data_IF_817462925007
#
_entry.id   IF_817462925007
#
_cell.length_a   1.000
_cell.length_b   1.000
_cell.length_c   1.000
_cell.angle_alpha   90.00
_cell.angle_beta   90.00
_cell.angle_gamma   90.00
#
_symmetry.space_group_name_H-M   'P 1'
#
loop_
_entity.id
_entity.type
_entity.pdbx_description
1 polymer ?
#
# COMPACT_ATOMS: atom_id res chain seq x y z
N UNK A 1 28.78 -35.97 -53.46
CA UNK A 1 27.67 -36.55 -52.04
C UNK A 1 28.37 -35.59 -50.83
N UNK A 2 29.57 -34.96 -50.71
CA UNK A 2 29.49 -33.45 -49.64
C UNK A 2 28.83 -32.41 -49.60
N UNK A 3 28.85 -32.13 -51.18
CA UNK A 3 27.67 -30.44 -51.44
C UNK A 3 26.37 -30.28 -50.77
N UNK A 4 25.82 -31.78 -51.30
CA UNK A 4 24.20 -31.29 -51.40
C UNK A 4 24.06 -31.16 -49.60
N UNK A 5 24.51 -32.06 -48.87
CA UNK A 5 24.61 -32.40 -47.31
C UNK A 5 25.45 -30.55 -46.47
N UNK A 6 26.04 -29.77 -47.41
CA UNK A 6 26.11 -28.55 -46.77
C UNK A 6 25.24 -27.39 -47.33
N UNK A 7 24.36 -27.42 -48.45
CA UNK A 7 23.11 -26.97 -48.62
C UNK A 7 22.59 -26.97 -47.79
N UNK A 8 21.74 -28.16 -47.52
CA UNK A 8 20.69 -28.79 -46.36
C UNK A 8 20.90 -28.03 -45.18
N UNK A 9 22.20 -28.37 -44.64
CA UNK A 9 22.75 -27.79 -43.33
C UNK A 9 22.54 -26.28 -43.23
N UNK A 10 22.82 -25.47 -44.43
CA UNK A 10 22.81 -23.96 -44.63
C UNK A 10 21.29 -23.80 -44.54
N UNK A 11 20.45 -24.29 -45.40
CA UNK A 11 19.22 -24.50 -45.41
C UNK A 11 18.62 -24.39 -43.64
N UNK A 12 18.78 -25.55 -43.15
CA UNK A 12 18.21 -25.61 -41.92
C UNK A 12 18.61 -24.64 -40.45
N UNK A 13 20.11 -24.14 -40.59
CA UNK A 13 20.30 -22.93 -39.80
C UNK A 13 19.22 -21.70 -40.22
N UNK A 14 19.24 -21.37 -41.48
CA UNK A 14 18.57 -20.34 -41.94
C UNK A 14 17.25 -20.66 -41.34
N UNK A 15 16.73 -21.61 -41.61
CA UNK A 15 14.94 -22.05 -40.60
C UNK A 15 15.36 -22.05 -39.54
N UNK A 16 16.34 -22.36 -38.26
CA UNK A 16 16.21 -22.11 -37.06
C UNK A 16 16.56 -21.09 -36.97
N UNK A 17 17.17 -20.21 -37.26
CA UNK A 17 17.06 -18.68 -37.03
C UNK A 17 16.05 -17.74 -37.43
N UNK A 18 15.30 -18.08 -38.35
CA UNK A 18 13.93 -17.80 -38.95
C UNK A 18 12.84 -17.96 -37.65
N UNK A 19 12.70 -19.24 -36.94
CA UNK A 19 11.95 -19.87 -35.78
C UNK A 19 12.59 -19.05 -34.33
N UNK A 20 13.58 -19.14 -34.55
CA UNK A 20 14.11 -17.85 -33.29
C UNK A 20 13.63 -16.76 -33.27
N UNK A 21 13.76 -16.25 -34.39
CA UNK A 21 13.39 -14.81 -34.56
C UNK A 21 11.98 -14.63 -34.31
N UNK A 22 10.84 -15.59 -34.73
CA UNK A 22 9.28 -15.63 -34.94
C UNK A 22 9.16 -16.19 -32.91
N UNK A 23 10.05 -16.78 -32.37
CA UNK A 23 9.12 -17.18 -31.79
C UNK A 23 9.48 -15.92 -30.34
N UNK A 24 10.54 -15.37 -31.07
CA UNK A 24 11.26 -14.34 -29.52
C UNK A 24 9.92 -13.19 -30.05
N UNK A 25 9.84 -13.03 -31.17
CA UNK A 25 8.58 -11.75 -31.81
C UNK A 25 7.28 -12.07 -30.97
N UNK A 26 6.42 -13.41 -31.09
CA UNK A 26 5.74 -13.83 -30.55
C UNK A 26 5.92 -14.05 -28.66
N UNK A 27 7.21 -13.88 -28.05
CA UNK A 27 7.26 -14.02 -26.64
C UNK A 27 7.42 -12.14 -26.40
N UNK A 28 7.60 -11.97 -26.96
CA UNK A 28 7.13 -9.97 -26.76
C UNK A 28 5.89 -9.59 -26.85
N UNK A 29 5.09 -10.22 -27.67
CA UNK A 29 3.64 -10.09 -27.78
C UNK A 29 3.03 -10.43 -26.72
N UNK A 30 3.13 -11.71 -26.43
CA UNK A 30 2.26 -12.91 -25.06
C UNK A 30 3.35 -11.90 -23.87
N UNK A 31 4.20 -11.51 -23.70
CA UNK A 31 4.84 -10.63 -22.51
C UNK A 31 3.84 -9.42 -22.31
N UNK A 32 3.40 -8.50 -23.44
CA UNK A 32 2.64 -7.98 -23.98
C UNK A 32 1.31 -7.34 -23.40
N UNK A 33 0.85 -8.84 -24.08
CA UNK A 33 -0.54 -9.25 -23.58
C UNK A 33 -0.95 -9.20 -22.19
N UNK A 34 -0.01 -10.38 -21.54
CA UNK A 34 0.08 -10.57 -20.09
C UNK A 34 0.04 -9.41 -19.05
N UNK A 35 1.02 -8.35 -19.61
CA UNK A 35 1.20 -7.07 -18.45
C UNK A 35 0.15 -6.39 -19.10
N UNK A 36 -0.85 -6.20 -20.13
CA UNK A 36 -1.94 -5.16 -20.74
C UNK A 36 -3.25 -5.81 -19.72
N UNK A 37 -3.39 -7.04 -19.79
CA UNK A 37 -4.67 -7.97 -18.90
C UNK A 37 -4.30 -7.77 -17.29
N UNK A 38 -2.92 -8.08 -16.61
CA UNK A 38 -2.85 -7.92 -15.52
C UNK A 38 -3.38 -6.62 -14.95
N UNK A 39 -2.51 -5.41 -15.64
CA UNK A 39 -3.17 -3.72 -15.40
C UNK A 39 -4.48 -3.96 -15.62
N UNK A 40 -5.57 -4.19 -16.28
CA UNK A 40 -6.88 -4.18 -16.74
C UNK A 40 -7.37 -4.96 -15.38
N UNK A 41 -6.71 -5.71 -14.76
CA UNK A 41 -7.60 -7.01 -13.88
C UNK A 41 -6.91 -5.90 -12.56
N UNK A 42 -5.68 -5.11 -12.74
CA UNK A 42 -5.86 -4.41 -10.97
C UNK A 42 -6.76 -2.85 -11.03
N UNK A 43 -7.77 -2.72 -12.06
CA UNK A 43 -8.52 -1.29 -12.11
C UNK A 43 -10.16 -2.07 -11.86
N UNK A 44 -10.59 -3.70 -11.67
CA UNK A 44 -11.45 -4.48 -11.34
C UNK A 44 -11.69 -4.16 -9.35
N UNK A 45 -12.78 -3.56 -9.37
CA UNK A 45 -12.46 -3.45 -7.61
C UNK A 45 -13.37 -5.01 -7.46
N UNK A 46 -12.70 -5.31 -6.11
CA UNK A 46 -13.23 -6.36 -5.84
C UNK A 46 -14.60 -6.97 -5.53
N UNK A 47 -15.32 -7.72 -5.49
CA UNK A 47 -16.60 -7.91 -5.49
C UNK A 47 -17.01 -7.79 -3.66
N UNK A 48 -18.22 -7.04 -2.86
CA UNK A 48 -18.42 -6.96 -1.93
C UNK A 48 -18.96 -8.23 -1.65
N UNK A 49 -18.91 -8.56 -0.45
CA UNK A 49 -19.38 -9.38 0.51
C UNK A 49 -21.25 -9.20 0.47
N UNK A 50 -22.13 -10.29 0.68
CA UNK A 50 -23.13 -9.68 0.40
C UNK A 50 -24.17 -9.41 2.12
N UNK A 51 -23.51 -8.48 2.97
CA UNK A 51 -24.05 -8.00 3.82
C UNK A 51 -23.53 -6.29 3.26
N UNK A 52 -22.96 -6.16 2.60
CA UNK A 52 -22.39 -4.42 2.28
C UNK A 52 -23.71 -4.31 1.41
N UNK A 53 -24.45 -2.91 2.19
CA UNK A 53 -25.82 -2.85 1.49
C UNK A 53 -25.17 -2.00 0.01
N UNK A 54 -25.67 -2.00 -0.87
CA UNK A 54 -25.81 -0.99 -2.09
C UNK A 54 -26.11 0.53 -1.29
N UNK A 55 -24.81 1.29 -2.08
CA UNK A 55 -25.03 2.43 -1.54
C UNK A 55 -24.35 3.33 -2.73
N UNK A 56 -24.54 5.04 -2.18
CA UNK A 56 -23.88 5.56 -3.15
C UNK A 56 -22.20 6.44 -2.30
N UNK A 57 -22.87 6.29 -1.23
CA UNK A 57 -21.78 7.65 -0.28
C UNK A 57 -21.66 6.57 0.85
N UNK A 58 -20.97 7.06 1.90
CA UNK A 58 -21.15 7.17 3.07
C UNK A 58 -22.29 6.97 4.30
N UNK A 59 -23.05 7.72 3.72
CA UNK A 59 -24.66 8.17 4.04
C UNK A 59 -24.99 6.51 4.04
N UNK A 60 -25.35 5.73 3.30
CA UNK A 60 -25.62 4.54 2.87
C UNK A 60 -25.07 3.40 3.99
N UNK A 61 -23.78 3.65 4.37
CA UNK A 61 -23.37 2.70 5.36
C UNK A 61 -24.50 2.43 6.71
N UNK A 62 -24.48 1.44 6.44
CA UNK A 62 -25.57 0.57 8.14
C UNK A 62 -24.33 0.42 9.43
N UNK A 63 -24.74 1.15 10.37
CA UNK A 63 -23.87 0.97 11.47
C UNK A 63 -24.35 -0.57 11.91
N UNK A 64 -23.41 -1.56 12.20
CA UNK A 64 -23.51 -2.63 12.50
C UNK A 64 -23.31 -3.17 14.21
N UNK A 65 -22.67 -1.93 14.58
CA UNK A 65 -22.27 -2.27 16.47
C UNK A 65 -21.96 -0.61 16.81
N UNK A 66 -22.94 -0.50 18.04
CA UNK A 66 -22.85 0.36 18.72
C UNK A 66 -22.07 -0.29 20.07
N UNK A 67 -21.60 1.23 20.87
CA UNK A 67 -20.75 0.46 21.96
C UNK A 67 -20.28 1.50 22.82
N UNK A 68 -20.27 1.63 24.07
CA UNK A 68 -20.02 3.23 24.91
C UNK A 68 -20.53 3.89 25.04
N UNK A 69 -20.67 4.99 26.26
CA UNK A 69 -21.79 5.72 26.57
C UNK A 69 -20.84 7.29 25.86
N UNK A 70 -22.56 8.20 24.48
CA UNK A 70 -22.01 8.83 24.39
C UNK A 70 -21.48 10.14 25.68
N UNK A 71 -20.38 10.95 25.79
CA UNK A 71 -20.51 12.35 26.60
C UNK A 71 -20.69 13.08 26.27
N UNK A 72 -21.72 13.61 26.81
CA UNK A 72 -22.49 14.90 26.90
C UNK A 72 -21.51 15.97 26.56
N UNK A 73 -21.09 16.90 25.84
CA UNK A 73 -20.13 17.93 26.09
C UNK A 73 -20.87 19.01 25.96
N UNK A 74 -22.10 19.28 25.77
CA UNK A 74 -22.69 20.90 25.73
C UNK A 74 -22.55 21.37 24.59
N UNK A 75 -23.38 22.35 24.20
CA UNK A 75 -23.82 23.25 23.53
C UNK A 75 -22.21 23.99 23.21
N UNK A 76 -22.07 24.11 24.02
CA UNK A 76 -20.20 25.07 24.22
C UNK A 76 -19.16 24.06 24.01
N UNK A 77 -19.64 22.88 23.38
CA UNK A 77 -18.48 21.94 22.96
C UNK A 77 -17.71 23.10 22.00
N UNK A 78 -16.12 22.83 22.10
CA UNK A 78 -15.60 23.20 20.60
C UNK A 78 -15.07 22.15 20.02
N UNK A 79 -14.84 22.13 18.41
CA UNK A 79 -13.92 20.84 17.63
C UNK A 79 -12.48 20.97 18.34
N UNK A 80 -11.87 19.77 17.57
CA UNK A 80 -10.53 19.34 18.23
C UNK A 80 -9.56 20.47 17.50
N UNK A 81 -9.60 21.07 16.17
CA UNK A 81 -8.86 21.87 15.35
C UNK A 81 -9.01 23.29 16.74
N UNK A 82 -10.13 24.12 16.90
CA UNK A 82 -10.51 25.09 17.60
C UNK A 82 -9.41 24.90 19.42
N UNK A 83 -9.54 23.43 20.05
CA UNK A 83 -8.74 23.73 20.90
C UNK A 83 -7.16 23.46 20.70
N UNK A 84 -6.96 22.49 19.57
CA UNK A 84 -5.68 22.99 18.98
C UNK A 84 -5.13 24.31 19.08
N UNK A 85 -5.99 24.96 18.30
CA UNK A 85 -5.68 26.57 18.36
C UNK A 85 -5.33 27.35 19.74
N UNK A 86 -6.48 26.93 20.46
CA UNK A 86 -6.58 27.83 21.48
C UNK A 86 -5.69 27.37 22.57
N UNK A 87 -4.96 26.44 22.46
CA UNK A 87 -3.94 26.03 23.80
C UNK A 87 -2.64 26.15 22.60
N UNK A 88 -2.51 26.66 21.59
CA UNK A 88 -1.46 26.99 20.37
C UNK A 88 -0.25 25.42 20.37
N UNK A 89 -0.96 24.48 20.23
CA UNK A 89 -0.36 22.78 20.17
C UNK A 89 -0.42 22.87 18.65
N UNK A 90 -1.02 23.16 17.64
CA UNK A 90 -0.35 22.14 16.20
C UNK A 90 -0.80 23.56 15.44
N UNK A 91 0.28 24.48 14.78
CA UNK A 91 0.53 25.32 13.76
C UNK A 91 0.23 24.70 12.61
N UNK A 92 -0.81 24.72 11.95
CA UNK A 92 -1.06 24.37 10.26
C UNK A 92 -0.42 25.57 9.28
N UNK A 93 -0.77 26.95 9.87
CA UNK A 93 0.50 27.72 8.78
C UNK A 93 2.20 27.27 8.67
N UNK A 94 2.13 27.09 9.60
CA UNK A 94 3.81 27.25 9.66
C UNK A 94 4.09 25.42 8.53
N UNK A 95 2.91 24.31 8.89
CA UNK A 95 2.73 23.26 7.91
C UNK A 95 3.12 23.47 6.69
N UNK A 96 1.94 24.46 6.16
CA UNK A 96 1.61 24.97 4.89
C UNK A 96 3.39 25.76 4.21
N UNK A 97 3.87 26.56 4.75
CA UNK A 97 5.41 26.96 4.73
C UNK A 97 5.96 25.99 4.99
N UNK A 98 6.72 24.94 5.15
CA UNK A 98 7.76 24.18 5.20
C UNK A 98 7.35 22.92 4.16
N UNK A 99 5.94 22.72 4.05
CA UNK A 99 5.87 21.39 3.17
C UNK A 99 4.20 22.04 2.53
N UNK A 100 3.49 22.13 2.56
CA UNK A 100 2.12 22.21 1.93
C UNK A 100 0.61 21.91 2.89
N UNK A 101 -0.28 22.31 1.79
CA UNK A 101 -1.46 21.95 2.59
C UNK A 101 -1.86 20.90 3.11
N UNK A 102 -2.08 20.36 4.36
CA UNK A 102 -2.68 19.35 5.12
C UNK A 102 -1.66 18.85 6.09
N UNK A 103 -0.41 19.43 5.93
CA UNK A 103 0.69 19.15 7.31
C UNK A 103 0.72 20.03 8.42
N UNK A 104 0.45 19.21 9.56
CA UNK A 104 0.43 19.95 10.97
C UNK A 104 2.06 20.23 11.12
N UNK A 105 2.40 21.05 12.04
CA UNK A 105 3.89 21.17 13.03
C UNK A 105 3.23 21.17 14.38
N UNK A 106 3.22 20.18 15.12
CA UNK A 106 2.80 20.09 16.80
C UNK A 106 4.49 20.57 17.55
N UNK A 107 3.25 21.14 18.30
CA UNK A 107 4.23 22.18 18.95
C UNK A 107 4.43 21.83 20.84
N UNK A 108 5.75 21.75 21.41
CA UNK A 108 6.01 21.43 22.56
C UNK A 108 4.98 20.54 23.37
N UNK A 109 3.74 20.65 23.96
CA UNK A 109 3.39 19.43 24.76
C UNK A 109 2.35 18.51 23.91
N UNK A 110 2.15 19.19 23.11
CA UNK A 110 1.18 18.37 21.70
C UNK A 110 1.97 17.13 21.05
N UNK A 111 3.38 17.96 20.73
CA UNK A 111 4.74 16.60 19.90
C UNK A 111 4.81 15.97 21.15
N UNK A 112 5.07 16.14 22.40
CA UNK A 112 5.39 15.14 23.75
C UNK A 112 4.49 14.50 23.45
N UNK A 113 3.27 14.96 23.05
CA UNK A 113 1.80 13.68 23.49
C UNK A 113 1.42 12.94 22.64
N UNK A 114 1.57 13.35 21.10
CA UNK A 114 2.30 12.00 20.27
C UNK A 114 2.62 11.41 20.16
N UNK A 115 4.38 11.29 20.79
CA UNK A 115 5.05 10.54 20.85
C UNK A 115 4.77 9.55 22.31
N UNK A 116 3.99 10.22 23.29
CA UNK A 116 3.37 9.38 24.49
C UNK A 116 2.43 8.42 23.56
N UNK A 117 1.52 8.90 22.56
CA UNK A 117 0.39 8.01 22.45
C UNK A 117 0.91 6.44 21.87
N UNK A 118 2.16 6.82 20.66
CA UNK A 118 2.99 6.16 19.73
C UNK A 118 2.80 4.77 20.78
N UNK A 119 3.65 5.38 21.48
CA UNK A 119 4.73 4.40 22.52
C UNK A 119 3.49 3.65 23.02
N UNK A 120 2.64 4.47 23.53
CA UNK A 120 1.25 3.81 24.54
C UNK A 120 0.52 2.62 23.38
N UNK A 121 0.20 3.07 22.24
CA UNK A 121 -0.31 2.36 21.36
C UNK A 121 0.52 0.95 20.91
N UNK A 122 1.86 0.66 21.03
CA UNK A 122 2.95 -0.08 20.75
C UNK A 122 2.80 -1.10 22.08
N UNK A 123 2.94 -0.38 23.14
CA UNK A 123 3.01 -1.08 24.64
C UNK A 123 1.62 -1.97 24.83
N UNK A 124 0.57 -1.21 24.35
CA UNK A 124 -0.87 -2.04 24.26
C UNK A 124 -0.60 -3.42 23.55
N UNK A 125 -0.11 -3.39 22.15
CA UNK A 125 -0.16 -3.79 20.89
C UNK A 125 0.84 -5.13 21.56
N UNK A 126 2.06 -4.84 21.84
CA UNK A 126 2.66 -5.84 22.95
C UNK A 126 2.20 -6.79 24.17
N UNK A 127 1.57 -6.11 24.64
CA UNK A 127 0.73 -6.68 26.25
C UNK A 127 -0.42 -7.44 25.32
N UNK A 128 -0.59 -7.21 23.70
CA UNK A 128 -1.61 -8.21 23.73
C UNK A 128 -0.68 -9.14 22.60
N UNK A 129 0.36 -9.98 22.46
CA UNK A 129 0.83 -10.63 22.11
C UNK A 129 1.55 -10.41 20.58
N UNK A 130 1.48 -9.07 20.38
CA UNK A 130 2.12 -8.53 18.95
C UNK A 130 3.47 -8.61 19.19
N UNK A 131 4.30 -8.94 18.41
CA UNK A 131 5.89 -8.65 18.03
C UNK A 131 5.41 -7.14 17.47
N UNK A 132 6.49 -6.64 18.27
CA UNK A 132 7.10 -4.89 17.53
C UNK A 132 7.88 -5.28 16.46
N UNK A 133 7.78 -4.15 15.23
CA UNK A 133 8.88 -4.29 14.20
C UNK A 133 8.46 -2.98 14.18
N UNK A 134 10.16 -2.61 13.24
CA UNK A 134 10.44 -1.14 12.87
C UNK A 134 10.60 -1.24 11.30
N UNK A 135 9.40 -0.81 10.22
CA UNK A 135 10.11 -1.51 9.04
C UNK A 135 10.90 -0.21 8.47
N UNK A 136 11.13 0.28 7.24
CA UNK A 136 11.30 1.11 6.14
C UNK A 136 9.96 2.14 5.82
N UNK A 137 10.59 3.37 6.31
CA UNK A 137 9.17 4.44 6.12
C UNK A 137 9.08 4.48 3.98
N UNK A 138 9.68 3.76 3.59
CA UNK A 138 9.96 3.50 2.21
C UNK A 138 9.70 2.04 1.50
N UNK A 139 8.99 2.13 0.26
CA UNK A 139 9.44 0.95 -0.28
C UNK A 139 8.96 0.64 -1.40
N UNK A 140 9.33 -0.84 -1.94
CA UNK A 140 9.27 -1.05 -3.76
C UNK A 140 7.98 -0.91 -3.92
N UNK A 141 7.71 -0.88 -5.41
CA UNK A 141 6.39 -1.28 -6.33
C UNK A 141 5.67 -2.10 -6.05
N UNK A 142 6.15 -3.38 -5.91
CA UNK A 142 5.91 -4.66 -5.28
C UNK A 142 4.75 -4.77 -4.18
N UNK A 143 5.66 -4.14 -3.55
CA UNK A 143 4.92 -3.73 -1.63
C UNK A 143 3.59 -3.00 -2.14
N UNK A 144 3.85 -2.01 -2.61
CA UNK A 144 2.91 -1.03 -3.17
C UNK A 144 1.52 -1.95 -3.66
N UNK A 145 1.65 -2.77 -4.84
CA UNK A 145 0.74 -3.90 -5.33
C UNK A 145 -0.02 -4.70 -4.03
N UNK A 146 1.27 -5.09 -3.48
CA UNK A 146 0.87 -6.04 -2.95
C UNK A 146 -0.19 -6.00 -1.65
N UNK A 147 -0.57 -4.81 -0.90
CA UNK A 147 -1.09 -4.57 -0.37
C UNK A 147 -2.54 -3.57 -1.15
N UNK A 148 -2.76 -2.96 -2.58
CA UNK A 148 -3.25 -2.94 -3.23
C UNK A 148 -3.58 -0.95 -3.14
N UNK A 149 -2.25 -0.57 -2.69
CA UNK A 149 -2.09 0.66 -2.63
C UNK A 149 -1.39 1.25 -4.27
N UNK A 150 -0.72 0.39 -4.87
CA UNK A 150 -1.17 0.62 -6.41
C UNK A 150 -1.73 -0.59 -7.36
N UNK A 151 -2.11 0.24 -8.29
CA UNK A 151 -2.16 1.57 -8.77
C UNK A 151 -3.04 2.80 -7.82
N UNK A 152 -2.22 3.76 -7.71
CA UNK A 152 -2.56 4.79 -6.96
C UNK A 152 -3.33 5.66 -7.11
N UNK A 153 -4.79 5.17 -7.00
CA UNK A 153 -5.83 5.78 -7.71
C UNK A 153 -6.10 7.13 -7.25
N UNK A 154 -6.07 7.32 -6.18
CA UNK A 154 -6.31 8.44 -5.03
C UNK A 154 -5.11 9.34 -4.98
N UNK A 155 -3.71 8.85 -5.14
CA UNK A 155 -2.90 10.06 -4.82
C UNK A 155 -2.25 9.78 -3.43
N UNK A 156 -2.44 8.63 -2.76
CA UNK A 156 -1.89 8.89 -1.40
C UNK A 156 -0.63 8.68 -1.48
N UNK A 157 0.01 8.15 -2.60
CA UNK A 157 1.61 7.56 -2.39
C UNK A 157 2.77 8.66 -2.72
N UNK A 158 3.36 9.04 -1.96
CA UNK A 158 4.58 9.95 -2.50
C UNK A 158 5.70 9.10 -3.04
N UNK A 159 5.86 9.20 -4.41
CA UNK A 159 7.28 8.62 -5.28
C UNK A 159 8.66 9.05 -5.32
N UNK A 160 8.84 8.86 -5.06
CA UNK A 160 10.67 9.05 -5.47
C UNK A 160 11.56 8.85 -6.46
N UNK A 161 10.75 9.71 -7.65
CA UNK A 161 11.22 8.71 -8.93
C UNK A 161 12.33 8.05 -9.18
N UNK A 162 13.46 8.88 -8.89
CA UNK A 162 15.04 8.74 -8.89
C UNK A 162 15.64 7.17 -8.19
N UNK A 163 14.74 6.78 -7.20
CA UNK A 163 15.26 5.52 -6.47
C UNK A 163 13.98 4.60 -6.73
N UNK A 164 12.36 4.87 -7.50
CA UNK A 164 11.50 4.68 -7.74
C UNK A 164 11.10 3.21 -6.23
N UNK A 165 10.90 4.52 -5.36
CA UNK A 165 10.28 4.39 -3.73
C UNK A 165 9.61 4.80 -4.19
N UNK A 166 8.32 4.39 -2.89
CA UNK A 166 7.46 5.07 -2.31
C UNK A 166 7.41 5.14 -0.88
N UNK A 167 7.01 6.28 -0.43
CA UNK A 167 6.57 6.57 0.92
C UNK A 167 5.11 5.76 1.35
N UNK A 168 5.45 5.04 2.42
CA UNK A 168 4.29 4.47 3.05
C UNK A 168 3.69 4.77 3.39
N UNK A 169 2.10 4.71 2.89
CA UNK A 169 0.86 5.31 3.57
C UNK A 169 0.49 5.17 5.40
N UNK A 170 0.80 4.00 5.05
CA UNK A 170 -0.07 2.89 6.52
C UNK A 170 1.50 1.93 6.54
N UNK A 171 1.75 1.83 7.83
CA UNK A 171 2.67 0.37 8.25
C UNK A 171 2.36 -0.61 7.72
N UNK A 172 0.71 -0.77 7.53
CA UNK A 172 0.45 -1.86 6.85
C UNK A 172 1.01 -2.05 5.52
N UNK A 173 1.08 -1.64 4.74
CA UNK A 173 2.57 -2.01 3.36
C UNK A 173 3.35 -2.38 3.69
N UNK A 174 4.38 -2.04 4.49
CA UNK A 174 5.85 -2.73 5.05
C UNK A 174 5.59 -4.13 5.56
N UNK A 175 4.95 -4.74 6.42
CA UNK A 175 4.33 -5.11 7.72
C UNK A 175 3.87 -6.31 6.62
N UNK A 176 2.74 -6.37 5.74
CA UNK A 176 2.03 -7.23 5.42
C UNK A 176 3.00 -8.23 4.03
N UNK A 177 3.68 -6.95 3.79
CA UNK A 177 4.86 -7.57 2.89
C UNK A 177 5.88 -8.33 3.25
N UNK A 178 6.45 -8.39 4.16
CA UNK A 178 7.03 -9.09 5.24
C UNK A 178 7.04 -10.61 4.59
N UNK A 179 5.74 -10.94 4.16
CA UNK A 179 5.21 -12.54 3.83
C UNK A 179 4.52 -12.66 2.74
N UNK A 180 4.92 -11.36 1.69
CA UNK A 180 4.69 -11.67 0.46
C UNK A 180 5.59 -12.72 -0.47
N UNK A 181 5.65 -13.67 -0.99
CA UNK A 181 5.99 -14.73 -1.73
C UNK A 181 6.18 -15.63 -0.66
N UNK A 182 6.02 -15.76 0.67
CA UNK A 182 6.45 -16.83 1.56
C UNK A 182 5.24 -17.56 1.96
N UNK A 183 5.79 -19.33 1.53
CA UNK A 183 4.74 -20.39 2.22
C UNK A 183 5.07 -20.06 3.57
N UNK A 184 4.60 -20.32 4.09
CA UNK A 184 4.35 -20.44 5.81
C UNK A 184 3.79 -21.96 5.98
N UNK A 185 4.43 -22.73 7.42
CA UNK A 185 3.81 -23.31 7.92
C UNK A 185 2.62 -23.08 8.83
N UNK A 186 1.79 -23.71 9.23
CA UNK A 186 0.22 -23.88 9.82
C UNK A 186 1.03 -24.05 11.25
N UNK A 187 1.86 -24.50 11.57
CA UNK A 187 2.30 -24.20 13.41
C UNK A 187 2.84 -22.48 13.62
N UNK A 188 3.23 -22.44 12.38
CA UNK A 188 3.45 -20.76 12.66
C UNK A 188 2.32 -19.74 12.91
N UNK A 189 1.30 -20.11 12.44
CA UNK A 189 -0.33 -19.27 12.61
C UNK A 189 -0.80 -19.37 13.81
N UNK A 190 -1.03 -18.16 14.45
CA UNK A 190 -1.61 -17.02 13.63
C UNK A 190 0.17 -16.03 13.99
N UNK A 191 0.28 -15.23 13.00
CA UNK A 191 1.61 -14.03 13.12
C UNK A 191 0.89 -12.64 13.36
N UNK A 192 1.19 -12.28 14.74
CA UNK A 192 0.57 -11.01 15.05
C UNK A 192 1.92 -9.85 14.91
N UNK A 193 2.18 -8.88 14.04
CA UNK A 193 2.79 -7.85 14.11
C UNK A 193 2.41 -6.53 14.38
N UNK A 194 3.36 -5.53 14.76
CA UNK A 194 2.50 -4.31 14.64
C UNK A 194 3.68 -3.42 14.49
N UNK A 195 3.71 -2.30 14.05
CA UNK A 195 4.90 -1.10 14.29
C UNK A 195 4.09 0.22 14.12
#
# INVERSE_FOLDING_TARGET
MKEGKKEEAESAKAQVAMLKADAKALEEIMEKAQNDMTNQLLEIPNIPCEQVPEGKDAADNVVVKEGGEKPNLGEDALCHWDLLKKYNLVDFDLGVKITGAGFPVYIGKMARFQRALEAFFLDEARKSGYLEIQPPYVVNEDSGRGTGQLPDKEGQMYHANLDNLFLIPTAEVPVTNIFRDVILDEKDLPIKRCA
#
